data_IF_584974195370
#
_entry.id   IF_584974195370
#
_cell.length_a   1.000
_cell.length_b   1.000
_cell.length_c   1.000
_cell.angle_alpha   90.00
_cell.angle_beta   90.00
_cell.angle_gamma   90.00
#
_symmetry.space_group_name_H-M   'P 1'
#
loop_
_entity.id
_entity.type
_entity.pdbx_description
1 polymer ?
#
# COMPACT_ATOMS: atom_id res chain seq x y z
N UNK A 1 30.93 4.26 -7.77
CA UNK A 1 30.05 4.54 -7.21
C UNK A 1 29.03 3.35 -6.59
N UNK A 2 28.71 3.16 -5.57
CA UNK A 2 28.77 2.05 -4.86
C UNK A 2 27.18 1.29 -4.97
N UNK A 3 27.27 0.05 -5.19
CA UNK A 3 26.38 -0.85 -5.76
C UNK A 3 25.74 -1.48 -3.88
N UNK A 4 26.70 -1.12 -2.87
CA UNK A 4 26.10 -1.48 -1.68
C UNK A 4 25.18 -1.03 -1.19
N UNK A 5 24.99 0.28 -1.52
CA UNK A 5 23.16 1.24 -1.56
C UNK A 5 21.82 0.50 -1.89
N UNK A 6 22.27 -0.67 -2.31
CA UNK A 6 21.10 -1.31 -3.29
C UNK A 6 20.61 -2.00 -2.87
N UNK A 7 21.21 -3.08 -2.09
CA UNK A 7 20.92 -3.90 -1.04
C UNK A 7 20.60 -3.44 0.23
N UNK A 8 20.83 -2.78 0.74
CA UNK A 8 20.05 -2.21 2.21
C UNK A 8 18.97 -1.75 1.60
N UNK A 9 19.18 -0.75 0.76
CA UNK A 9 17.33 -0.40 0.17
C UNK A 9 16.48 -1.47 0.00
N UNK A 10 16.81 -2.59 -0.60
CA UNK A 10 15.85 -3.81 -0.84
C UNK A 10 15.25 -4.28 0.40
N UNK A 11 16.62 -4.43 1.77
CA UNK A 11 16.32 -5.03 2.82
C UNK A 11 14.87 -4.02 3.67
N UNK A 12 15.34 -2.51 3.19
CA UNK A 12 14.12 -1.95 3.88
C UNK A 12 12.84 -1.78 3.14
N UNK A 13 12.83 -1.98 1.92
CA UNK A 13 11.13 -2.01 1.49
C UNK A 13 10.66 -3.38 1.80
N UNK A 14 11.11 -4.41 2.17
CA UNK A 14 10.22 -5.98 2.64
C UNK A 14 9.75 -5.32 3.55
N UNK A 15 10.73 -4.73 4.73
CA UNK A 15 10.59 -5.01 6.55
C UNK A 15 9.24 -3.58 6.20
N UNK A 16 9.08 -2.49 5.62
CA UNK A 16 7.87 -1.54 5.26
C UNK A 16 6.95 -2.03 4.69
N UNK A 17 6.67 -3.41 3.74
CA UNK A 17 5.98 -3.80 3.46
C UNK A 17 5.16 -4.26 4.28
N UNK A 18 5.88 -5.70 5.30
CA UNK A 18 5.31 -5.94 6.26
C UNK A 18 4.69 -5.26 7.27
N UNK A 19 5.41 -3.81 7.73
CA UNK A 19 4.66 -3.28 8.78
C UNK A 19 3.54 -2.60 7.91
N UNK A 20 3.32 -2.17 6.92
CA UNK A 20 2.15 -1.44 6.18
C UNK A 20 0.72 -2.76 6.44
N UNK A 21 1.16 -3.52 6.22
CA UNK A 21 0.17 -5.46 6.35
C UNK A 21 0.13 -5.18 7.40
N UNK A 22 0.94 -4.98 8.37
CA UNK A 22 -0.06 -4.85 10.10
C UNK A 22 -0.82 -3.68 10.45
N UNK A 23 -0.41 -2.91 9.61
CA UNK A 23 -0.90 -1.38 10.23
C UNK A 23 -2.25 -1.09 9.38
N UNK A 24 -1.99 -1.24 7.92
CA UNK A 24 -3.23 -0.76 6.74
C UNK A 24 -4.49 -1.50 7.47
N UNK A 25 -4.71 -2.96 7.37
CA UNK A 25 -5.80 -3.41 8.29
C UNK A 25 -6.66 -2.53 9.28
N UNK A 26 -5.83 -1.79 10.41
CA UNK A 26 -7.06 -0.66 11.46
C UNK A 26 -6.96 0.12 11.00
N UNK A 27 -6.22 0.79 9.61
CA UNK A 27 -7.04 2.09 9.44
C UNK A 27 -8.19 2.19 8.39
N UNK A 28 -8.39 1.04 7.22
CA UNK A 28 -9.37 0.53 6.16
C UNK A 28 -8.40 2.07 5.10
N UNK A 29 -8.76 3.03 5.38
CA UNK A 29 -8.19 4.42 4.10
C UNK A 29 -7.51 5.21 4.88
N UNK A 30 -5.77 5.34 4.40
CA UNK A 30 -5.10 6.40 4.83
C UNK A 30 -4.55 7.13 3.75
N UNK A 31 -4.05 8.49 4.39
CA UNK A 31 -3.19 9.18 2.98
C UNK A 31 -2.30 9.06 3.14
N UNK A 32 -1.10 9.01 2.12
CA UNK A 32 0.02 9.15 2.01
C UNK A 32 0.91 9.70 3.20
N UNK A 33 0.37 10.99 2.96
CA UNK A 33 0.92 11.96 3.88
C UNK A 33 0.76 11.84 5.68
N UNK A 34 -0.14 11.04 6.01
CA UNK A 34 -0.19 10.83 7.03
C UNK A 34 0.93 9.53 7.79
N UNK A 35 0.76 8.47 6.57
CA UNK A 35 1.73 7.16 6.40
C UNK A 35 3.18 7.55 6.50
N UNK A 36 3.51 8.88 6.33
CA UNK A 36 4.90 9.29 6.49
C UNK A 36 5.34 10.77 7.34
N UNK A 37 4.17 10.98 7.86
CA UNK A 37 4.54 11.96 9.28
C UNK A 37 5.23 11.64 9.96
N UNK A 38 5.50 10.43 10.53
CA UNK A 38 6.43 10.10 11.64
C UNK A 38 7.98 10.09 10.80
N UNK A 39 8.22 10.00 9.83
CA UNK A 39 9.33 9.79 9.02
C UNK A 39 9.79 11.20 8.53
N UNK A 40 11.54 10.78 9.34
CA UNK A 40 12.74 12.62 9.66
C UNK A 40 12.89 11.85 8.13
N UNK A 41 13.80 10.52 7.34
CA UNK A 41 14.49 10.67 6.76
C UNK A 41 14.47 10.80 5.18
N UNK A 42 14.71 11.50 4.20
CA UNK A 42 14.09 11.37 2.54
C UNK A 42 14.02 10.09 2.17
N UNK A 43 15.40 8.96 2.39
CA UNK A 43 15.12 7.89 2.29
C UNK A 43 14.07 7.19 2.92
N UNK A 44 13.57 6.82 4.20
CA UNK A 44 12.62 6.32 4.19
C UNK A 44 11.07 6.96 3.68
N UNK A 45 10.85 7.87 3.15
CA UNK A 45 9.55 8.16 2.68
C UNK A 45 9.55 7.99 1.62
N UNK A 46 11.16 7.49 0.64
CA UNK A 46 10.89 6.87 -0.52
C UNK A 46 10.75 5.40 -0.29
N UNK A 47 11.39 4.86 0.48
CA UNK A 47 11.49 3.05 1.24
C UNK A 47 9.73 2.87 1.28
N UNK A 48 9.11 4.12 1.91
CA UNK A 48 7.74 3.92 2.29
C UNK A 48 6.94 3.77 1.14
N UNK A 49 6.99 4.47 -0.09
CA UNK A 49 6.70 5.00 -1.21
C UNK A 49 6.24 3.98 -1.92
N UNK A 50 7.98 3.02 -2.43
CA UNK A 50 8.06 1.77 -2.72
C UNK A 50 7.16 0.89 -1.97
N UNK A 51 7.28 0.92 -0.97
CA UNK A 51 6.83 -0.64 -0.41
C UNK A 51 4.78 -0.07 -0.58
N UNK A 52 4.38 1.07 -0.73
CA UNK A 52 2.88 1.19 -1.00
C UNK A 52 2.49 0.48 -2.42
N UNK A 53 3.87 1.28 -3.28
CA UNK A 53 3.31 0.28 -4.72
C UNK A 53 3.65 -1.06 -5.08
N UNK A 54 4.50 -1.72 -4.11
CA UNK A 54 4.91 -3.09 -4.32
C UNK A 54 3.63 -3.57 -3.44
N UNK A 55 2.95 -3.22 -2.55
CA UNK A 55 1.44 -3.65 -2.09
C UNK A 55 0.56 -3.59 -3.25
N UNK A 56 0.50 -2.30 -3.89
CA UNK A 56 -0.69 -1.63 -5.15
C UNK A 56 -0.26 -2.93 -5.97
N UNK A 57 0.84 -3.14 -6.36
CA UNK A 57 1.13 -4.36 -7.23
C UNK A 57 0.91 -5.76 -6.94
N UNK A 58 0.75 -6.26 -6.17
CA UNK A 58 0.58 -7.50 -5.26
C UNK A 58 -0.95 -7.17 -5.19
N UNK A 59 -2.00 -6.24 -5.35
CA UNK A 59 -3.56 -5.92 -5.13
C UNK A 59 -3.91 -5.98 -3.50
N UNK A 60 -3.25 -5.43 -2.73
CA UNK A 60 -3.72 -5.76 -1.18
C UNK A 60 -4.25 -4.09 -0.73
N UNK A 61 -3.71 -3.21 -1.70
CA UNK A 61 -4.42 -2.23 -1.89
C UNK A 61 -4.73 -1.23 -3.15
N UNK A 62 -5.67 -0.49 -2.81
CA UNK A 62 -6.35 0.13 -4.09
C UNK A 62 -5.47 1.95 -3.65
N UNK A 63 -5.18 2.56 -4.61
CA UNK A 63 -4.83 3.65 -4.46
C UNK A 63 -5.59 4.79 -5.54
N UNK A 64 -6.09 6.25 -4.62
CA UNK A 64 -6.55 6.72 -5.52
C UNK A 64 -5.43 8.71 -5.55
N UNK A 65 -5.38 9.01 -6.70
CA UNK A 65 -4.82 10.21 -6.84
C UNK A 65 -5.42 10.88 -8.03
N UNK A 66 -6.36 11.76 -7.86
CA UNK A 66 -6.86 12.61 -8.64
C UNK A 66 -6.00 13.61 -9.68
N UNK A 67 -4.92 14.11 -9.42
CA UNK A 67 -4.11 14.89 -10.17
C UNK A 67 -2.91 14.49 -9.97
N UNK A 68 -1.45 14.48 -10.40
CA UNK A 68 -0.47 14.37 -10.78
C UNK A 68 0.12 15.42 -9.45
N UNK A 69 1.42 14.31 -8.70
CA UNK A 69 1.98 15.23 -7.23
C UNK A 69 0.46 15.57 -5.93
N UNK A 70 -0.58 15.60 -6.07
CA UNK A 70 -1.69 15.23 -5.66
C UNK A 70 -1.37 14.62 -4.41
N UNK A 71 -2.74 14.52 -3.35
CA UNK A 71 -2.54 13.68 -2.16
C UNK A 71 -2.84 12.38 -2.94
N UNK A 72 -2.44 11.15 -2.30
CA UNK A 72 -2.36 9.97 -2.39
C UNK A 72 -3.12 9.05 -1.13
N UNK A 73 -4.61 9.00 -1.88
CA UNK A 73 -5.19 7.93 -0.50
C UNK A 73 -5.28 6.61 -0.54
N UNK A 74 -4.89 5.97 0.19
CA UNK A 74 -4.60 4.54 0.14
C UNK A 74 -5.57 3.91 0.94
N UNK A 75 -6.04 2.95 0.03
CA UNK A 75 -7.12 1.82 0.66
C UNK A 75 -6.79 0.56 0.95
N UNK A 76 -7.23 0.52 2.03
CA UNK A 76 -6.97 -1.24 2.49
C UNK A 76 -7.92 -2.13 1.58
N UNK A 77 -7.41 -3.02 0.90
CA UNK A 77 -8.45 -4.38 0.15
C UNK A 77 -8.59 -5.94 0.43
N UNK A 78 -7.07 -5.76 1.68
CA UNK A 78 -7.06 -6.95 2.25
C UNK A 78 -6.68 -8.06 0.76
N UNK A 79 -6.52 -9.26 1.44
CA UNK A 79 -5.54 -10.48 0.51
C UNK A 79 -6.83 -10.45 -0.70
N UNK A 80 -5.76 -10.29 -2.10
CA UNK A 80 -6.28 -10.71 -3.39
C UNK A 80 -7.25 -12.12 -3.69
N UNK A 81 -7.29 -12.78 -2.87
CA UNK A 81 -7.89 -14.41 -2.57
C UNK A 81 -9.64 -14.04 -2.09
N UNK A 82 -10.03 -12.72 -2.01
CA UNK A 82 -11.80 -12.47 -1.64
C UNK A 82 -12.50 -11.28 -2.26
N UNK A 83 -11.37 -10.91 -3.05
CA UNK A 83 -11.93 -9.34 -3.82
C UNK A 83 -12.83 -9.51 -5.14
N UNK A 84 -13.05 -10.58 -5.32
CA UNK A 84 -13.74 -11.04 -6.65
C UNK A 84 -15.10 -12.02 -7.03
N UNK A 85 -14.90 -12.97 -5.79
CA UNK A 85 -15.69 -14.08 -5.56
C UNK A 85 -17.38 -14.19 -4.48
N UNK A 86 -16.88 -12.87 -4.17
CA UNK A 86 -18.15 -12.40 -2.79
C UNK A 86 -19.57 -11.76 -3.95
N UNK A 87 -18.72 -11.24 -4.78
CA UNK A 87 -19.82 -10.60 -5.55
C UNK A 87 -20.87 -11.30 -6.69
N UNK A 88 -20.40 -12.60 -6.58
CA UNK A 88 -21.12 -14.01 -7.13
C UNK A 88 -22.66 -14.33 -6.57
N UNK A 89 -22.62 -13.69 -5.11
CA UNK A 89 -23.85 -14.21 -4.00
C UNK A 89 -25.00 -13.42 -4.32
N UNK A 90 -24.51 -12.09 -5.37
CA UNK A 90 -25.90 -10.74 -5.18
C UNK A 90 -26.68 -11.59 -6.55
N UNK A 91 -27.20 -11.92 -6.81
CA UNK A 91 -28.00 -12.80 -8.29
C UNK A 91 -29.10 -13.62 -7.95
N UNK A 92 -29.66 -13.97 -6.40
CA UNK A 92 -30.79 -14.17 -6.42
C UNK A 92 -32.20 -13.26 -6.42
N UNK A 93 -32.17 -12.70 -7.18
CA UNK A 93 -33.83 -12.46 -7.37
C UNK A 93 -35.06 -13.07 -7.64
N UNK A 94 -35.79 -13.66 -6.38
CA UNK A 94 -36.41 -14.19 -5.99
C UNK A 94 -37.48 -12.83 -6.58
N UNK A 95 -38.49 -12.98 -7.49
CA UNK A 95 -39.41 -12.27 -8.10
C UNK A 95 -39.64 -12.19 -9.50
#
# INVERSE_FOLDING_TARGET
>A
VSIEHIHSVRVSVGEAVEELIDELPRFGRVSFRRLTESLVERLEIVVRFLAVLELFKQGFIELDQPAAFGDIEIIWVGSPALGVADLAGIDTYDG
#
